data_IF_804254713781
#
_entry.id   IF_804254713781
#
_cell.length_a   1.000
_cell.length_b   1.000
_cell.length_c   1.000
_cell.angle_alpha   90.00
_cell.angle_beta   90.00
_cell.angle_gamma   90.00
#
_symmetry.space_group_name_H-M   'P 1'
#
loop_
_entity.id
_entity.type
_entity.pdbx_description
1 polymer ?
#
# COMPACT_ATOMS: atom_id res chain seq x y z
N UNK A 1 -3.63 -9.97 15.17
CA UNK A 1 -3.91 -8.49 15.84
C UNK A 1 -3.34 -7.53 15.09
N UNK A 2 -2.49 -7.39 13.82
CA UNK A 2 -2.46 -6.70 13.06
C UNK A 2 -3.52 -6.12 11.67
N UNK A 3 -4.42 -6.94 12.18
CA UNK A 3 -5.78 -6.86 11.12
C UNK A 3 -6.08 -5.78 11.45
N UNK A 4 -6.72 -5.69 13.23
CA UNK A 4 -7.40 -4.49 13.47
C UNK A 4 -6.69 -3.48 13.80
N UNK A 5 -5.51 -3.54 13.83
CA UNK A 5 -4.56 -1.82 13.56
C UNK A 5 -4.28 -1.34 12.45
N UNK A 6 -4.86 -2.03 11.33
CA UNK A 6 -4.60 -1.82 10.28
C UNK A 6 -6.12 -1.64 9.48
N UNK A 7 -7.79 -1.97 10.17
CA UNK A 7 -8.41 -2.36 9.65
C UNK A 7 -8.61 -3.40 8.43
N UNK A 8 -7.62 -4.32 8.57
CA UNK A 8 -7.94 -5.07 7.37
C UNK A 8 -9.07 -6.21 7.04
N UNK A 9 -9.07 -6.90 5.73
CA UNK A 9 -10.41 -7.67 5.58
C UNK A 9 -10.27 -8.88 6.08
N UNK A 10 -11.38 -9.57 6.72
CA UNK A 10 -11.61 -10.39 6.72
C UNK A 10 -11.14 -11.70 6.33
N UNK A 11 -10.37 -13.14 7.37
CA UNK A 11 -9.75 -13.89 6.78
C UNK A 11 -10.45 -14.98 5.99
N UNK A 12 -12.00 -15.20 5.99
CA UNK A 12 -12.73 -15.70 5.45
C UNK A 12 -12.93 -15.45 3.41
N UNK A 13 -12.51 -14.18 2.99
CA UNK A 13 -12.11 -13.45 1.76
C UNK A 13 -10.54 -13.94 1.24
N UNK A 14 -9.64 -13.90 2.23
CA UNK A 14 -8.32 -13.59 2.21
C UNK A 14 -7.61 -15.44 1.32
N UNK A 15 -8.28 -16.43 2.38
CA UNK A 15 -7.78 -17.56 1.77
C UNK A 15 -6.83 -17.92 0.18
N UNK A 16 -7.67 -17.31 -0.80
CA UNK A 16 -7.56 -17.68 -2.16
C UNK A 16 -6.52 -16.96 -2.67
N UNK A 17 -6.31 -15.46 -1.92
CA UNK A 17 -4.90 -14.04 -2.20
C UNK A 17 -4.25 -14.55 -1.37
N UNK A 18 -4.15 -14.90 -0.09
CA UNK A 18 -3.17 -15.37 0.77
C UNK A 18 -2.28 -16.48 0.13
N UNK A 19 -3.05 -17.71 -0.26
CA UNK A 19 -1.94 -18.46 -1.16
C UNK A 19 -1.31 -18.30 -2.19
N UNK A 20 -2.01 -17.41 -2.76
CA UNK A 20 -1.25 -17.04 -3.95
C UNK A 20 0.01 -16.04 -3.26
N UNK A 21 0.05 -15.12 -2.36
CA UNK A 21 0.82 -14.26 -2.15
C UNK A 21 1.87 -15.13 -1.44
N UNK A 22 1.50 -16.28 -0.58
CA UNK A 22 2.33 -17.10 -0.31
C UNK A 22 3.31 -17.56 -1.37
N UNK A 23 2.76 -18.82 -2.49
CA UNK A 23 3.05 -19.00 -3.56
C UNK A 23 4.33 -17.98 -4.11
N UNK A 24 3.49 -16.75 -4.44
CA UNK A 24 4.43 -15.83 -4.93
C UNK A 24 5.67 -15.45 -4.02
N UNK A 25 6.00 -15.33 -2.69
CA UNK A 25 6.62 -15.55 -2.07
C UNK A 25 7.67 -16.28 -1.64
N UNK A 26 7.14 -17.41 -2.02
CA UNK A 26 7.85 -19.19 -2.29
C UNK A 26 8.57 -18.94 -3.54
N UNK A 27 8.42 -18.10 -4.56
CA UNK A 27 9.32 -18.33 -6.11
C UNK A 27 10.18 -17.10 -6.28
N UNK A 28 9.58 -16.24 -5.65
CA UNK A 28 10.43 -14.66 -5.45
C UNK A 28 11.56 -15.23 -4.95
N UNK A 29 11.56 -15.93 -3.64
CA UNK A 29 12.84 -16.55 -2.84
C UNK A 29 13.94 -16.61 -3.25
N UNK A 30 13.13 -17.70 -4.11
CA UNK A 30 14.43 -18.55 -5.23
C UNK A 30 15.49 -17.96 -5.94
N UNK A 31 14.67 -16.90 -6.05
CA UNK A 31 15.73 -15.42 -6.81
C UNK A 31 16.38 -14.15 -6.15
N UNK A 32 16.19 -14.53 -4.65
CA UNK A 32 17.09 -13.62 -3.86
C UNK A 32 16.12 -12.08 -4.22
N UNK A 33 15.00 -12.22 -4.25
CA UNK A 33 14.14 -10.80 -4.24
C UNK A 33 13.52 -10.59 -3.15
N UNK A 34 13.58 -10.03 -2.11
CA UNK A 34 12.61 -9.71 -1.04
C UNK A 34 11.16 -9.11 -1.30
N UNK A 35 10.56 -9.53 -1.15
CA UNK A 35 9.13 -9.20 -0.81
C UNK A 35 8.34 -8.94 0.43
N UNK A 36 7.76 -7.49 0.00
CA UNK A 36 7.52 -6.57 1.62
C UNK A 36 6.18 -6.83 1.13
N UNK A 37 5.35 -6.82 2.41
CA UNK A 37 4.24 -6.36 2.07
C UNK A 37 3.85 -5.05 2.71
N UNK A 38 3.02 -3.75 1.76
CA UNK A 38 2.84 -3.13 1.73
C UNK A 38 1.25 -2.25 1.78
N UNK A 39 0.82 -1.84 2.78
CA UNK A 39 -0.69 -1.27 2.93
C UNK A 39 -1.16 -0.04 2.46
N UNK A 40 -0.91 0.32 1.39
CA UNK A 40 -1.45 1.06 0.73
C UNK A 40 -2.71 2.04 1.33
N UNK A 41 -4.11 1.65 1.72
CA UNK A 41 -4.79 2.34 2.61
C UNK A 41 -4.33 2.82 4.05
N UNK A 42 -3.18 1.96 4.90
CA UNK A 42 -2.92 3.52 5.82
C UNK A 42 -1.74 4.31 5.73
N UNK A 43 -1.31 4.24 4.60
CA UNK A 43 -0.53 5.15 4.11
C UNK A 43 -1.45 6.40 3.69
N UNK A 44 -2.54 6.63 2.99
CA UNK A 44 -3.63 6.91 2.53
C UNK A 44 -4.21 7.53 4.22
N UNK A 45 -4.33 7.02 4.82
CA UNK A 45 -4.46 7.58 6.34
C UNK A 45 -3.52 8.69 6.80
N UNK A 46 -2.24 8.29 6.64
CA UNK A 46 -1.04 9.08 7.46
C UNK A 46 -0.83 10.28 6.18
N UNK A 47 -1.45 10.29 5.46
CA UNK A 47 -0.93 11.24 4.29
C UNK A 47 -2.80 12.40 4.19
N UNK A 48 -3.37 12.09 5.57
CA UNK A 48 -4.82 12.10 5.37
C UNK A 48 -5.89 12.39 4.31
N UNK A 49 -5.47 11.46 2.58
CA UNK A 49 -6.05 11.81 1.34
C UNK A 49 -7.54 10.94 1.93
N UNK A 50 -7.95 10.75 3.17
CA UNK A 50 -9.53 10.27 3.47
C UNK A 50 -10.30 11.68 3.55
N UNK A 51 -9.98 12.72 3.75
CA UNK A 51 -10.29 14.15 4.01
C UNK A 51 -10.65 14.36 2.47
N UNK A 52 -9.73 14.39 1.38
CA UNK A 52 -10.34 14.26 0.18
C UNK A 52 -11.00 13.13 -1.05
N UNK A 53 -11.62 12.29 -0.08
CA UNK A 53 -12.57 11.35 -0.63
C UNK A 53 -11.65 9.83 -1.41
N UNK A 54 -10.48 10.04 -0.89
CA UNK A 54 -9.96 8.66 -1.31
C UNK A 54 -10.77 7.33 -1.03
N UNK A 55 -10.72 5.94 -2.26
CA UNK A 55 -11.48 5.56 -2.76
C UNK A 55 -13.26 5.62 -2.52
N UNK A 56 -13.26 7.23 -2.25
CA UNK A 56 -14.80 7.18 -2.92
C UNK A 56 -15.33 7.68 -4.26
N UNK A 57 -15.97 8.70 -4.75
CA UNK A 57 -15.80 8.57 -6.34
C UNK A 57 -15.00 8.90 -7.15
N UNK A 58 -14.80 8.80 -8.19
CA UNK A 58 -13.77 8.79 -9.33
C UNK A 58 -13.51 10.35 -9.43
N UNK A 59 -14.47 11.33 -9.27
CA UNK A 59 -14.04 12.89 -9.59
C UNK A 59 -12.88 13.62 -8.27
N UNK A 60 -12.54 12.78 -7.49
CA UNK A 60 -11.60 13.04 -6.33
C UNK A 60 -10.13 11.95 -6.18
N UNK A 61 -10.52 11.42 -7.32
CA UNK A 61 -8.80 10.69 -8.21
C UNK A 61 -7.73 11.99 -8.17
N UNK A 62 -8.03 13.27 -8.73
CA UNK A 62 -7.22 14.20 -8.97
C UNK A 62 -7.08 14.94 -7.80
N UNK A 63 -7.48 15.38 -6.73
CA UNK A 63 -7.50 15.95 -5.58
C UNK A 63 -6.91 15.01 -4.95
N UNK A 64 -6.81 13.71 -4.80
CA UNK A 64 -5.71 13.51 -3.62
C UNK A 64 -4.37 12.88 -4.64
N UNK A 65 -4.57 12.91 -5.61
CA UNK A 65 -3.56 12.61 -6.94
C UNK A 65 -1.90 14.06 -6.68
N UNK A 66 -2.91 14.79 -6.27
CA UNK A 66 -2.02 16.05 -6.11
C UNK A 66 -1.73 16.87 -4.92
N UNK A 67 -2.12 15.49 -3.57
CA UNK A 67 -1.04 16.32 -2.36
C UNK A 67 -0.21 14.79 -2.63
N UNK A 68 -0.49 13.93 -3.40
CA UNK A 68 0.42 12.66 -3.58
C UNK A 68 1.90 13.07 -4.41
N UNK A 69 1.90 14.09 -5.50
CA UNK A 69 2.41 14.82 -5.90
C UNK A 69 3.05 15.63 -5.05
N UNK A 70 2.66 16.39 -4.89
CA UNK A 70 3.14 17.31 -3.86
C UNK A 70 3.85 16.87 -2.84
N UNK A 71 3.27 16.06 -2.39
CA UNK A 71 4.18 15.76 -0.96
C UNK A 71 5.70 14.77 -1.67
N UNK A 72 5.60 14.16 -2.33
CA UNK A 72 6.82 13.52 -2.97
C UNK A 72 7.68 13.71 -3.48
N UNK A 73 7.02 14.75 -4.44
CA UNK A 73 7.29 15.80 -5.66
C UNK A 73 7.50 14.40 -6.67
N UNK A 74 6.41 13.98 -6.98
CA UNK A 74 6.47 12.65 -8.02
C UNK A 74 5.87 13.75 -9.55
N UNK A 75 6.49 12.64 -10.59
CA UNK A 75 6.44 13.12 -11.88
C UNK A 75 6.18 12.39 -12.25
N UNK A 76 4.39 12.18 -12.62
CA UNK A 76 3.17 11.26 -13.43
C UNK A 76 3.65 11.86 -14.73
N UNK A 77 3.86 10.63 -16.08
CA UNK A 77 3.86 10.75 -16.85
C UNK A 77 2.36 10.94 -17.43
N UNK A 78 0.97 10.35 -16.80
CA UNK A 78 -0.24 10.56 -17.32
C UNK A 78 -1.04 10.78 -16.15
N UNK A 79 -2.22 11.54 -15.90
CA UNK A 79 -2.72 11.41 -14.95
C UNK A 79 -3.20 9.93 -14.28
N UNK A 80 -3.53 9.77 -13.24
CA UNK A 80 -4.41 8.20 -12.52
C UNK A 80 -5.65 8.27 -13.23
N UNK A 81 -6.38 7.06 -13.52
CA UNK A 81 -7.40 7.26 -13.49
C UNK A 81 -8.60 6.33 -12.81
N UNK A 82 -8.20 5.54 -12.13
CA UNK A 82 -8.28 4.79 -10.84
C UNK A 82 -7.97 4.69 -10.03
N UNK A 83 -9.03 4.26 -8.60
CA UNK A 83 -7.90 3.91 -7.22
C UNK A 83 -7.21 3.02 -7.22
N UNK A 84 -7.65 1.72 -8.53
CA UNK A 84 -6.24 0.74 -8.41
C UNK A 84 -4.70 1.42 -8.67
N UNK A 85 -4.78 2.48 -9.57
CA UNK A 85 -3.60 3.19 -9.56
C UNK A 85 -3.21 4.15 -8.87
N UNK A 86 -3.82 4.52 -7.99
CA UNK A 86 -3.41 5.28 -6.75
C UNK A 86 -2.96 4.25 -5.69
N UNK A 87 -3.49 3.36 -5.90
CA UNK A 87 -3.02 2.47 -4.99
C UNK A 87 -2.29 1.50 -5.09
N UNK A 88 -1.12 1.59 -6.04
CA UNK A 88 0.12 1.34 -6.76
C UNK A 88 0.89 2.24 -6.62
N UNK A 89 0.72 3.42 -6.86
CA UNK A 89 1.74 4.26 -5.99
C UNK A 89 1.59 4.92 -5.43
N UNK A 90 0.68 4.78 -4.20
CA UNK A 90 1.15 4.44 -3.03
C UNK A 90 1.84 3.16 -2.28
N UNK A 91 1.35 2.26 -3.11
CA UNK A 91 2.11 1.47 -2.69
C UNK A 91 4.30 1.25 -3.04
N UNK A 92 4.74 1.92 -4.20
CA UNK A 92 5.59 2.92 -4.32
C UNK A 92 6.15 3.73 -3.55
N UNK A 93 5.25 4.57 -2.78
CA UNK A 93 5.87 5.61 -2.08
C UNK A 93 6.33 4.80 -0.89
N UNK A 94 5.26 3.98 -0.19
CA UNK A 94 5.82 2.25 0.69
C UNK A 94 7.02 2.20 0.80
N UNK A 95 7.47 1.72 -0.27
CA UNK A 95 9.07 1.37 -0.67
C UNK A 95 10.00 2.42 -0.58
N UNK A 96 9.69 3.81 -0.83
CA UNK A 96 10.28 5.23 -1.11
C UNK A 96 10.57 5.25 0.65
N UNK A 97 9.59 5.12 1.16
CA UNK A 97 10.00 5.82 2.47
C UNK A 97 10.38 4.33 3.20
N UNK A 98 10.28 3.28 2.96
CA UNK A 98 11.32 1.96 3.47
C UNK A 98 12.48 2.45 2.99
N UNK A 99 12.93 2.34 1.99
CA UNK A 99 14.61 2.91 1.61
C UNK A 99 15.16 4.36 2.21
N UNK A 100 14.29 5.25 2.38
CA UNK A 100 14.77 6.04 3.28
C UNK A 100 14.51 6.13 4.50
N UNK A 101 13.94 4.96 5.28
CA UNK A 101 14.29 4.64 6.73
C UNK A 101 12.47 5.47 7.46
N UNK A 102 11.73 6.05 6.56
CA UNK A 102 10.63 6.60 6.99
C UNK A 102 9.39 6.10 7.38
N UNK A 103 9.87 4.68 6.76
CA UNK A 103 8.76 3.65 7.07
C UNK A 103 8.34 3.36 8.37
N UNK A 104 6.64 2.97 8.39
CA UNK A 104 6.54 2.79 10.06
C UNK A 104 5.95 0.93 9.55
N UNK A 105 6.63 0.06 10.83
CA UNK A 105 5.86 -1.31 10.52
C UNK A 105 5.18 -2.06 11.41
N UNK A 106 4.03 -2.83 11.50
CA UNK A 106 3.08 -3.06 12.12
C UNK A 106 3.00 -4.74 11.66
N UNK A 107 3.07 -5.60 12.81
CA UNK A 107 2.70 -7.07 12.84
C UNK A 107 3.69 -7.48 13.79
N UNK A 108 3.97 -8.71 13.83
CA UNK A 108 4.56 -9.66 14.67
C UNK A 108 5.59 -10.16 13.18
N UNK A 109 7.38 -10.38 13.70
CA UNK A 109 8.09 -11.58 12.48
C UNK A 109 7.60 -12.65 12.43
N UNK A 110 7.11 -13.59 13.05
CA UNK A 110 6.29 -14.79 13.50
C UNK A 110 5.37 -14.78 12.02
N UNK A 111 4.25 -13.97 11.97
CA UNK A 111 3.04 -13.67 11.44
C UNK A 111 3.53 -13.11 10.21
N UNK A 112 4.29 -12.38 10.23
CA UNK A 112 4.28 -11.02 9.13
C UNK A 112 4.18 -9.72 9.63
N UNK A 113 5.27 -9.41 8.57
CA UNK A 113 5.37 -7.47 8.93
C UNK A 113 4.53 -7.15 7.62
N UNK A 114 3.58 -5.84 8.07
CA UNK A 114 3.41 -4.55 6.94
C UNK A 114 3.86 -3.35 6.80
N UNK A 115 4.12 -3.24 5.82
CA UNK A 115 5.58 -2.04 6.03
C UNK A 115 4.36 -0.05 5.16
N UNK A 116 4.35 0.83 5.90
CA UNK A 116 3.79 1.95 5.37
C UNK A 116 4.89 3.13 5.59
#
# INVERSE_FOLDING_TARGET
QCDREISGMSPMFLAGLTARAIRLKSELKSYNIPLMEGYPAKLATILGLRALGYKKQKQYINDVTEVMISAYKLNLVDPLESWHEVDAVLTALIHLRYANKQHQTFGQEEEGLVYV
#
